data_IF_786996779156
#
_entry.id   IF_786996779156
#
_cell.length_a   1.000
_cell.length_b   1.000
_cell.length_c   1.000
_cell.angle_alpha   90.00
_cell.angle_beta   90.00
_cell.angle_gamma   90.00
#
_symmetry.space_group_name_H-M   'P 1'
#
loop_
_entity.id
_entity.type
_entity.pdbx_description
1 polymer ?
#
# COMPACT_ATOMS: atom_id res chain seq x y z
N UNK A 1 -27.17 -18.50 9.94
CA UNK A 1 -27.07 -17.91 8.72
C UNK A 1 -25.74 -16.74 9.17
N UNK A 2 -24.52 -16.46 8.99
CA UNK A 2 -23.88 -16.07 9.07
C UNK A 2 -23.98 -14.21 8.66
N UNK A 3 -23.86 -13.45 9.94
CA UNK A 3 -24.04 -11.87 9.45
C UNK A 3 -22.95 -11.94 8.03
N UNK A 4 -23.28 -11.39 6.69
CA UNK A 4 -23.01 -11.23 5.69
C UNK A 4 -22.18 -9.50 5.64
N UNK A 5 -20.88 -10.44 5.35
CA UNK A 5 -19.86 -8.88 6.28
C UNK A 5 -20.16 -7.61 4.82
N UNK A 6 -20.36 -6.19 5.49
CA UNK A 6 -20.89 -5.31 4.42
C UNK A 6 -19.48 -4.87 3.34
N UNK A 7 -18.11 -5.04 4.23
CA UNK A 7 -17.09 -5.04 3.67
C UNK A 7 -16.76 -6.25 2.34
N UNK A 8 -17.60 -6.88 1.85
CA UNK A 8 -17.74 -7.60 0.73
C UNK A 8 -18.67 -7.12 -0.17
N UNK A 9 -19.33 -6.24 -0.15
CA UNK A 9 -20.05 -5.29 -1.05
C UNK A 9 -19.18 -4.50 -2.03
N UNK A 10 -17.97 -3.55 -1.77
CA UNK A 10 -17.16 -3.30 -2.65
C UNK A 10 -16.20 -4.22 -3.10
N UNK A 11 -16.86 -4.78 -4.40
CA UNK A 11 -16.27 -5.84 -5.62
C UNK A 11 -15.22 -5.61 -6.13
N UNK A 12 -15.22 -4.19 -6.14
CA UNK A 12 -13.79 -3.75 -7.12
C UNK A 12 -12.15 -3.87 -5.52
N UNK A 13 -12.57 -3.55 -4.43
CA UNK A 13 -11.64 -3.67 -3.51
C UNK A 13 -11.50 -5.14 -3.05
N UNK A 14 -12.48 -5.87 -3.30
CA UNK A 14 -12.51 -7.11 -2.53
C UNK A 14 -11.81 -7.99 -3.89
N UNK A 15 -11.86 -7.79 -4.92
CA UNK A 15 -10.55 -8.19 -6.42
C UNK A 15 -9.47 -7.93 -5.87
N UNK A 16 -9.28 -6.31 -5.83
CA UNK A 16 -7.86 -5.98 -5.34
C UNK A 16 -6.84 -7.18 -4.79
N UNK A 17 -7.93 -7.07 -3.67
CA UNK A 17 -6.86 -7.54 -2.41
C UNK A 17 -7.03 -9.23 -2.74
N UNK A 18 -7.44 -9.87 -3.75
CA UNK A 18 -7.57 -11.17 -4.19
C UNK A 18 -6.95 -11.19 -4.94
N UNK A 19 -6.23 -10.34 -5.90
CA UNK A 19 -5.27 -10.13 -7.00
C UNK A 19 -3.97 -10.00 -6.27
N UNK A 20 -3.80 -9.41 -5.38
CA UNK A 20 -2.12 -8.83 -5.09
C UNK A 20 -1.76 -9.55 -3.38
N UNK A 21 -3.27 -10.28 -3.12
CA UNK A 21 -2.85 -11.16 -1.61
C UNK A 21 -1.19 -11.87 -1.83
N UNK A 22 -1.21 -12.88 -2.79
CA UNK A 22 -0.05 -13.76 -3.13
C UNK A 22 1.36 -12.79 -2.67
N UNK A 23 1.58 -11.71 -3.82
CA UNK A 23 2.54 -10.71 -3.81
C UNK A 23 2.65 -10.38 -2.44
N UNK A 24 1.96 -9.81 -1.84
CA UNK A 24 2.02 -9.09 -0.39
C UNK A 24 2.07 -10.05 0.59
N UNK A 25 1.94 -11.33 0.27
CA UNK A 25 2.05 -12.33 1.40
C UNK A 25 3.82 -13.11 1.52
N UNK A 26 4.63 -12.47 0.06
CA UNK A 26 6.05 -12.65 0.05
C UNK A 26 6.36 -11.66 0.68
N UNK A 27 6.25 -10.18 0.93
CA UNK A 27 6.97 -9.49 1.35
C UNK A 27 6.42 -9.41 2.75
N UNK A 28 5.42 -9.86 3.22
CA UNK A 28 4.83 -9.62 4.51
C UNK A 28 5.75 -10.76 5.33
N UNK A 29 6.18 -11.88 4.81
CA UNK A 29 6.77 -13.02 5.20
C UNK A 29 8.33 -12.39 5.15
N UNK A 30 8.61 -11.47 4.23
CA UNK A 30 10.17 -10.93 4.58
C UNK A 30 10.17 -10.14 5.16
N UNK A 31 9.17 -9.42 5.84
CA UNK A 31 9.35 -7.99 6.99
C UNK A 31 8.83 -8.82 8.20
N UNK A 32 8.39 -9.73 8.31
CA UNK A 32 7.61 -10.45 9.41
C UNK A 32 6.62 -9.95 10.25
N UNK A 33 5.65 -9.11 9.07
CA UNK A 33 4.15 -8.43 9.43
C UNK A 33 3.37 -9.11 8.83
N UNK A 34 2.62 -8.62 9.23
CA UNK A 34 1.04 -9.64 8.92
C UNK A 34 0.42 -8.81 7.29
N UNK A 35 -0.16 -10.15 6.64
CA UNK A 35 0.06 -9.49 5.01
C UNK A 35 -0.99 -8.27 4.86
N UNK A 36 -2.32 -8.06 5.69
CA UNK A 36 -2.85 -7.04 5.53
C UNK A 36 -2.42 -6.09 5.69
N UNK A 37 -1.11 -5.57 6.33
CA UNK A 37 -0.42 -4.28 6.25
C UNK A 37 0.19 -3.93 5.38
N UNK A 38 0.53 -5.08 4.31
CA UNK A 38 1.57 -4.38 3.09
C UNK A 38 0.03 -3.84 2.19
N UNK A 39 -0.80 -5.16 2.30
CA UNK A 39 -2.10 -4.99 1.01
C UNK A 39 -2.85 -3.18 1.51
N UNK A 40 -2.79 -3.46 2.75
CA UNK A 40 -3.39 -1.74 3.27
C UNK A 40 -2.84 -0.77 2.75
N UNK A 41 -1.43 -0.46 2.85
CA UNK A 41 -0.11 0.35 2.62
C UNK A 41 -0.77 0.65 0.95
N UNK A 42 -0.61 -0.59 -0.33
CA UNK A 42 -0.57 -0.61 -1.19
C UNK A 42 -2.57 -0.09 -1.56
N UNK A 43 -3.50 -0.68 -1.01
CA UNK A 43 -4.62 -0.60 -1.13
C UNK A 43 -5.06 1.39 -1.17
N UNK A 44 -4.68 1.33 0.15
CA UNK A 44 -4.18 3.15 0.40
C UNK A 44 -3.98 4.06 -0.67
N UNK A 45 -2.93 3.86 -0.74
CA UNK A 45 -1.79 4.56 -1.83
C UNK A 45 -2.53 5.02 -3.19
N UNK A 46 -2.94 3.38 -3.83
CA UNK A 46 -3.28 3.33 -5.19
C UNK A 46 -4.60 3.12 -5.02
N UNK A 47 -5.71 3.51 -4.07
CA UNK A 47 -7.17 3.40 -4.32
C UNK A 47 -7.44 2.34 -4.38
N UNK A 48 -7.83 1.50 -4.11
CA UNK A 48 -7.72 -0.39 -4.35
C UNK A 48 -7.19 -0.56 -6.09
N UNK A 49 -6.32 -0.01 -6.50
CA UNK A 49 -5.53 -0.08 -7.80
C UNK A 49 -6.39 0.65 -8.96
N UNK A 50 -7.17 1.80 -8.41
CA UNK A 50 -7.75 2.65 -9.63
C UNK A 50 -7.43 4.07 -9.71
N UNK A 51 -6.09 4.38 -8.83
CA UNK A 51 -5.07 5.54 -8.95
C UNK A 51 -4.38 5.41 -10.28
N UNK A 52 -4.31 6.14 -10.99
CA UNK A 52 -3.84 6.38 -12.63
C UNK A 52 -2.36 6.16 -12.16
N UNK A 53 -1.80 6.25 -11.11
CA UNK A 53 -0.17 5.92 -10.83
C UNK A 53 0.31 4.51 -10.07
N UNK A 54 -1.04 3.78 -10.22
CA UNK A 54 -1.15 2.45 -9.82
C UNK A 54 -1.21 1.85 -11.42
N UNK A 55 -2.53 2.15 -11.97
CA UNK A 55 -2.63 1.44 -13.18
C UNK A 55 -1.72 1.70 -14.36
N UNK A 56 -0.99 2.68 -14.74
CA UNK A 56 -0.18 3.13 -15.96
C UNK A 56 1.29 2.86 -15.31
N UNK A 57 1.53 3.02 -13.94
CA UNK A 57 3.22 3.19 -14.02
C UNK A 57 3.27 1.58 -13.08
N UNK A 58 2.75 0.62 -12.79
CA UNK A 58 2.38 -0.42 -11.09
C UNK A 58 3.06 0.38 -10.20
N UNK A 59 2.81 1.48 -10.20
CA UNK A 59 3.19 2.02 -8.73
C UNK A 59 2.36 2.36 -7.45
N UNK A 60 2.27 0.98 -7.15
CA UNK A 60 0.55 1.30 -6.33
C UNK A 60 1.22 1.48 -4.95
N UNK A 61 2.32 1.81 -4.36
CA UNK A 61 3.11 2.49 -3.41
C UNK A 61 3.15 3.81 -3.40
N UNK A 62 2.60 4.44 -4.41
CA UNK A 62 3.11 6.20 -4.63
C UNK A 62 4.15 7.07 -4.32
N UNK A 63 5.54 6.03 -4.55
CA UNK A 63 6.96 6.07 -4.27
C UNK A 63 7.11 6.76 -5.78
N UNK A 64 7.92 8.31 -5.16
CA UNK A 64 8.67 9.11 -5.86
C UNK A 64 10.14 8.52 -6.50
N UNK A 65 10.70 8.99 -7.26
CA UNK A 65 11.94 8.25 -8.39
C UNK A 65 12.94 9.89 -7.88
N UNK A 66 14.29 8.84 -7.27
CA UNK A 66 14.31 7.55 -8.05
C UNK A 66 14.41 6.68 -6.54
N UNK A 67 13.81 5.13 -6.65
CA UNK A 67 13.19 4.56 -5.94
C UNK A 67 13.98 2.95 -6.24
N UNK A 68 14.38 2.34 -4.87
CA UNK A 68 14.95 0.92 -5.54
C UNK A 68 14.06 -0.27 -6.67
N UNK A 69 14.97 -0.60 -7.35
CA UNK A 69 13.76 -1.84 -8.38
C UNK A 69 13.11 -1.17 -9.61
N UNK A 70 13.21 0.33 -9.69
CA UNK A 70 12.37 1.17 -10.66
C UNK A 70 12.95 0.57 -12.13
N UNK A 71 11.83 0.64 -13.47
CA UNK A 71 12.46 0.73 -14.41
C UNK A 71 12.46 1.99 -15.18
N UNK A 72 11.91 3.16 -14.97
CA UNK A 72 12.38 5.02 -15.26
C UNK A 72 11.58 5.72 -14.08
N UNK A 73 11.46 6.69 -14.28
CA UNK A 73 10.92 7.66 -13.84
C UNK A 73 10.10 8.79 -14.54
N UNK A 74 8.57 9.05 -14.25
CA UNK A 74 8.13 9.78 -14.95
C UNK A 74 7.40 11.11 -14.27
N UNK A 75 6.72 12.22 -15.05
CA UNK A 75 6.19 13.20 -13.93
C UNK A 75 4.96 12.89 -14.29
N UNK A 76 4.03 11.99 -13.61
CA UNK A 76 2.23 12.08 -13.46
C UNK A 76 1.72 13.51 -14.14
N UNK A 77 1.13 12.86 -15.35
CA UNK A 77 0.23 14.14 -15.71
C UNK A 77 -0.44 14.14 -14.59
N UNK A 78 -0.46 16.39 -14.70
CA UNK A 78 -1.03 17.42 -13.91
C UNK A 78 0.27 17.95 -13.03
N UNK A 79 1.22 16.79 -12.67
CA UNK A 79 2.78 17.17 -12.09
C UNK A 79 4.18 17.56 -12.77
N UNK A 80 4.71 19.04 -12.57
CA UNK A 80 5.90 18.64 -13.37
C UNK A 80 7.18 18.72 -12.01
N UNK A 81 6.69 18.72 -11.20
CA UNK A 81 7.25 19.32 -9.30
C UNK A 81 7.64 17.53 -9.28
N UNK A 82 6.96 16.63 -9.26
CA UNK A 82 7.27 15.29 -9.01
C UNK A 82 7.41 14.49 -9.54
N UNK A 83 8.81 13.57 -9.58
CA UNK A 83 8.91 12.41 -10.56
C UNK A 83 8.12 10.83 -9.25
N UNK A 84 7.48 10.24 -10.06
CA UNK A 84 6.67 8.90 -9.63
C UNK A 84 7.87 8.10 -10.41
N UNK A 85 8.23 7.12 -9.37
CA UNK A 85 9.10 5.90 -9.80
C UNK A 85 8.05 4.82 -10.99
N UNK A 86 8.42 3.86 -11.83
CA UNK A 86 7.63 3.17 -12.96
C UNK A 86 8.37 1.67 -12.31
N UNK A 87 7.23 1.06 -12.84
CA UNK A 87 7.93 -0.90 -12.27
C UNK A 87 7.21 -1.87 -13.24
N UNK A 88 7.81 -2.74 -13.63
CA UNK A 88 7.64 -3.95 -14.41
C UNK A 88 6.31 -4.47 -13.56
N UNK A 89 6.08 -4.62 -12.25
CA UNK A 89 5.20 -5.18 -11.96
C UNK A 89 4.76 -4.75 -10.55
N UNK A 90 3.37 -5.29 -9.84
CA UNK A 90 3.30 -5.14 -8.10
C UNK A 90 4.33 -5.59 -7.78
N UNK A 91 4.38 -6.82 -8.16
CA UNK A 91 5.71 -7.49 -6.54
C UNK A 91 7.20 -6.57 -7.09
N UNK A 92 7.73 -6.10 -8.22
CA UNK A 92 9.03 -5.06 -8.12
C UNK A 92 8.88 -4.15 -7.24
N UNK A 93 7.27 -3.21 -7.94
CA UNK A 93 7.25 -2.46 -6.60
C UNK A 93 7.44 -2.30 -4.88
N UNK A 94 6.14 -3.61 -4.86
CA UNK A 94 6.46 -4.25 -3.57
C UNK A 94 7.90 -4.07 -2.78
N UNK A 95 8.62 -4.78 -3.71
CA UNK A 95 9.87 -5.21 -3.15
C UNK A 95 10.91 -3.93 -2.89
N UNK A 96 10.35 -3.00 -4.14
CA UNK A 96 10.99 -1.46 -3.57
C UNK A 96 10.63 -1.15 -2.54
N UNK A 97 9.61 -1.01 -2.02
CA UNK A 97 8.87 -0.76 -0.72
C UNK A 97 9.30 -1.41 0.26
N UNK A 98 9.54 -2.67 0.34
CA UNK A 98 10.47 -3.54 1.04
C UNK A 98 11.93 -3.06 0.91
N UNK A 99 12.39 -2.54 0.67
CA UNK A 99 14.35 -2.34 0.13
C UNK A 99 14.32 -1.07 0.88
N UNK A 100 13.30 -0.20 0.95
CA UNK A 100 13.30 1.07 1.28
C UNK A 100 12.98 1.36 2.76
N UNK A 101 11.73 0.82 3.01
CA UNK A 101 10.59 0.94 4.36
C UNK A 101 10.94 -0.48 4.95
N UNK A 102 11.30 -1.59 4.95
CA UNK A 102 11.37 -3.10 5.65
C UNK A 102 11.91 -3.03 6.84
N UNK A 103 12.98 -2.44 6.58
CA UNK A 103 14.11 -2.58 8.28
C UNK A 103 13.46 -1.81 9.49
N UNK A 104 12.12 -0.49 8.93
CA UNK A 104 11.73 0.48 10.21
C UNK A 104 10.46 -0.40 10.47
N UNK A 105 9.82 -1.30 9.65
CA UNK A 105 8.43 -2.16 10.02
C UNK A 105 8.51 -3.55 10.37
N UNK A 106 9.88 -4.12 9.68
CA UNK A 106 10.01 -5.05 11.01
C UNK A 106 9.65 -5.88 11.89
N UNK A 107 8.94 -6.94 11.98
CA UNK A 107 8.06 -7.46 13.05
C UNK A 107 6.92 -6.82 13.75
N UNK A 108 6.73 -5.52 13.54
CA UNK A 108 5.95 -4.93 14.14
C UNK A 108 4.46 -5.27 13.78
N UNK A 109 3.31 -5.89 14.70
CA UNK A 109 2.58 -6.67 14.56
C UNK A 109 0.95 -5.62 15.52
N UNK A 110 1.65 -4.63 15.33
CA UNK A 110 0.28 -3.65 15.89
C UNK A 110 0.30 -2.98 14.88
N UNK A 111 -1.01 -2.53 14.43
CA UNK A 111 -1.21 -1.87 13.41
C UNK A 111 -1.21 -0.45 13.62
N UNK A 112 -0.92 -0.01 15.01
CA UNK A 112 -0.79 1.33 15.42
C UNK A 112 0.69 1.97 14.92
N UNK A 113 1.20 0.58 15.76
CA UNK A 113 2.86 0.94 15.55
C UNK A 113 3.55 0.76 14.15
N UNK A 114 3.18 -0.13 13.31
CA UNK A 114 3.21 -0.34 11.90
C UNK A 114 2.75 1.56 11.24
N UNK A 115 2.15 1.85 11.25
CA UNK A 115 1.83 3.14 10.82
C UNK A 115 2.18 4.59 11.31
N UNK A 116 2.86 4.36 12.67
CA UNK A 116 3.72 5.08 13.38
C UNK A 116 5.14 4.98 12.62
N UNK A 117 5.94 3.61 12.57
CA UNK A 117 7.39 3.53 11.79
C UNK A 117 7.35 4.36 10.69
N UNK A 118 5.77 3.99 9.64
CA UNK A 118 5.96 4.28 8.11
C UNK A 118 6.09 5.94 8.20
N UNK A 119 5.55 6.81 9.11
CA UNK A 119 5.62 8.47 9.36
C UNK A 119 7.25 8.32 9.31
N UNK A 120 7.79 7.74 10.44
CA UNK A 120 8.99 8.06 11.43
C UNK A 120 9.95 7.96 9.85
N UNK A 121 9.66 6.61 9.36
CA UNK A 121 11.14 6.47 8.19
C UNK A 121 9.99 6.83 6.62
N UNK A 122 9.59 8.38 6.85
CA UNK A 122 9.23 9.04 6.12
C UNK A 122 8.77 8.46 4.59
N UNK A 123 8.09 7.63 5.02
CA UNK A 123 6.69 6.47 3.97
C UNK A 123 6.20 8.09 3.54
N UNK A 124 5.44 8.83 4.42
CA UNK A 124 4.36 9.33 4.72
C UNK A 124 4.75 10.30 5.88
N UNK A 125 4.93 11.83 5.79
CA UNK A 125 5.69 12.48 6.45
C UNK A 125 4.08 12.71 7.86
N UNK A 126 3.08 12.76 7.41
CA UNK A 126 2.14 12.77 8.39
C UNK A 126 1.09 14.11 8.46
N UNK A 127 1.90 15.08 7.83
CA UNK A 127 1.54 16.12 7.68
C UNK A 127 0.56 16.95 6.43
N UNK A 128 0.14 17.54 6.34
CA UNK A 128 -0.25 17.78 4.87
C UNK A 128 0.59 19.23 4.50
N UNK A 129 1.11 20.02 5.30
CA UNK A 129 1.88 21.07 5.15
C UNK A 129 3.33 20.61 4.18
N UNK A 130 3.48 19.81 4.27
CA UNK A 130 5.31 18.96 3.86
C UNK A 130 5.13 17.56 3.26
N UNK A 131 3.95 17.67 2.37
CA UNK A 131 3.60 17.06 1.30
C UNK A 131 2.83 15.37 1.87
N UNK A 132 2.47 15.01 3.06
CA UNK A 132 1.95 14.43 3.99
C UNK A 132 0.68 14.29 3.91
N UNK A 133 -0.28 13.01 4.28
CA UNK A 133 -1.59 13.45 5.11
C UNK A 133 -1.88 12.86 6.50
N UNK A 134 -2.76 14.72 6.90
CA UNK A 134 -3.02 14.33 8.16
C UNK A 134 -4.12 13.68 8.56
N UNK A 135 -3.73 12.67 9.66
CA UNK A 135 -4.63 11.57 9.77
C UNK A 135 -4.00 10.38 9.15
N UNK A 136 -2.95 9.86 8.22
CA UNK A 136 -1.90 9.24 7.50
C UNK A 136 -2.19 7.75 8.94
N UNK A 137 -2.05 8.08 9.97
CA UNK A 137 -2.09 6.38 10.80
C UNK A 137 -3.27 6.21 11.21
N UNK A 138 -4.09 7.18 11.65
CA UNK A 138 -5.45 6.24 12.23
C UNK A 138 -6.11 6.21 11.09
N UNK A 139 -6.39 6.61 9.56
CA UNK A 139 -6.59 5.88 8.53
C UNK A 139 -5.81 4.40 7.89
N UNK A 140 -5.10 4.37 7.94
CA UNK A 140 -3.84 3.41 8.01
C UNK A 140 -4.63 1.96 8.70
N UNK A 141 -4.75 2.51 10.29
CA UNK A 141 -5.17 1.66 10.96
C UNK A 141 -6.73 0.83 10.59
N UNK A 142 -7.81 1.73 10.20
CA UNK A 142 -8.79 1.44 10.05
C UNK A 142 -8.61 1.07 8.25
N UNK A 143 -7.84 1.36 7.75
CA UNK A 143 -7.59 0.56 6.11
C UNK A 143 -6.99 -1.09 6.13
N UNK A 144 -6.28 -0.96 7.63
CA UNK A 144 -5.98 -2.56 7.53
C UNK A 144 -6.73 -3.29 8.36
N UNK A 145 -8.00 -2.55 9.22
CA UNK A 145 -8.94 -3.47 9.54
C UNK A 145 -9.91 -4.18 8.57
N UNK A 146 -10.26 -2.91 7.38
CA UNK A 146 -11.21 -3.20 6.40
C UNK A 146 -10.38 -4.06 5.37
N UNK A 147 -9.55 -4.16 5.45
CA UNK A 147 -8.39 -5.16 4.20
C UNK A 147 -8.51 -6.37 4.89
N UNK A 148 -8.13 -6.84 6.47
CA UNK A 148 -8.41 -8.39 6.83
C UNK A 148 -10.22 -8.56 6.52
N UNK A 149 -10.97 -8.08 7.14
CA UNK A 149 -11.99 -8.31 6.65
C UNK A 149 -12.44 -8.92 5.13
N UNK A 150 -11.98 -7.69 4.24
CA UNK A 150 -12.28 -8.19 2.79
C UNK A 150 -11.30 -9.22 2.32
N UNK A 151 -10.13 -9.45 2.69
CA UNK A 151 -9.64 -10.87 2.48
C UNK A 151 -10.28 -12.29 2.77
N UNK A 152 -11.53 -12.04 3.97
CA UNK A 152 -12.20 -13.21 3.82
C UNK A 152 -13.34 -13.23 3.05
N UNK A 153 -13.49 -12.24 2.32
CA UNK A 153 -14.84 -12.35 1.17
C UNK A 153 -14.61 -13.39 -0.30
N UNK A 154 -15.13 -14.20 -0.28
CA UNK A 154 -15.56 -14.86 -1.85
C UNK A 154 -15.46 -13.94 -3.02
N UNK A 155 -14.96 -13.82 -3.80
CA UNK A 155 -14.70 -13.40 -5.54
C UNK A 155 -15.84 -13.36 -5.69
N UNK A 156 -17.06 -12.85 -6.19
CA UNK A 156 -18.21 -12.70 -6.83
C UNK A 156 -17.81 -12.65 -8.48
#
# INVERSE_FOLDING_TARGET
MGAYDKACNNTEAVRFIQKYKNDCEIIANQLEVPVEFILAVAAKESRYGQGRIATEYNNFFSKHGPAPLQLSKVHPQGSHDVWVATYTSFLNCAKSFAIRFGSAVRKIKDPKQFAQALIESRFNSGKSSNGGHTGYASELVAMIGMVKRRMACSVK
#
